data_IF_563792949145
#
_entry.id   IF_563792949145
#
_cell.length_a   1.000
_cell.length_b   1.000
_cell.length_c   1.000
_cell.angle_alpha   90.00
_cell.angle_beta   90.00
_cell.angle_gamma   90.00
#
_symmetry.space_group_name_H-M   'P 1'
#
loop_
_entity.id
_entity.type
_entity.pdbx_description
1 polymer ?
#
# COMPACT_ATOMS: atom_id res chain seq x y z
N UNK A 1 29.60 10.97 -11.62
CA UNK A 1 28.03 9.90 -11.52
C UNK A 1 27.76 9.80 -13.68
N UNK A 2 26.66 8.72 -13.36
CA UNK A 2 26.61 8.22 -14.31
C UNK A 2 25.55 9.40 -15.15
N UNK A 3 25.34 9.60 -16.09
CA UNK A 3 24.22 10.38 -16.85
C UNK A 3 22.65 9.79 -16.39
N UNK A 4 22.73 8.37 -16.61
CA UNK A 4 21.66 8.02 -16.33
C UNK A 4 20.72 7.83 -14.93
N UNK A 5 21.43 8.33 -14.11
CA UNK A 5 21.29 8.51 -12.46
C UNK A 5 20.93 9.70 -12.18
N UNK A 6 20.66 11.13 -13.00
CA UNK A 6 19.66 12.06 -12.59
C UNK A 6 18.55 11.95 -12.93
N UNK A 7 18.30 11.23 -13.94
CA UNK A 7 16.71 11.41 -14.45
C UNK A 7 15.95 9.94 -14.32
N UNK A 8 16.73 8.92 -13.11
CA UNK A 8 15.85 7.56 -12.69
C UNK A 8 15.32 8.12 -11.37
N UNK A 9 14.22 7.80 -11.13
CA UNK A 9 13.37 8.08 -9.75
C UNK A 9 12.46 6.64 -9.50
N UNK A 10 12.29 6.76 -8.36
CA UNK A 10 11.78 5.39 -8.08
C UNK A 10 10.75 5.89 -7.41
N UNK A 11 9.44 5.31 -8.44
CA UNK A 11 8.47 4.95 -7.65
C UNK A 11 7.80 3.69 -7.20
N UNK A 12 6.37 3.77 -6.15
CA UNK A 12 5.91 2.79 -5.63
C UNK A 12 4.37 3.18 -5.83
N UNK A 13 3.71 2.29 -6.40
CA UNK A 13 2.21 1.82 -6.48
C UNK A 13 1.40 0.88 -6.16
N UNK A 14 0.54 1.20 -5.83
CA UNK A 14 -0.66 0.31 -5.72
C UNK A 14 -1.66 -0.31 -7.04
N UNK A 15 -1.77 -0.97 -7.53
CA UNK A 15 -2.24 -1.21 -8.16
C UNK A 15 -3.14 -2.29 -8.45
N UNK A 16 -4.77 -2.19 -8.60
CA UNK A 16 -5.87 -2.38 -8.26
C UNK A 16 -6.92 -2.54 -9.78
N UNK A 17 -7.13 -3.73 -9.82
CA UNK A 17 -7.79 -3.93 -11.44
C UNK A 17 -9.60 -3.78 -11.16
N UNK A 18 -10.15 -4.41 -9.87
CA UNK A 18 -11.38 -5.01 -10.07
C UNK A 18 -11.88 -3.91 -8.24
N UNK A 19 -12.75 -3.25 -8.25
CA UNK A 19 -13.88 -3.73 -9.78
C UNK A 19 -14.02 -2.52 -10.68
N UNK A 20 -12.56 -2.08 -10.74
CA UNK A 20 -12.17 -0.89 -11.98
C UNK A 20 -10.76 -0.61 -12.09
N UNK A 21 -10.31 -0.50 -13.03
CA UNK A 21 -8.66 -0.48 -13.14
C UNK A 21 -8.48 1.06 -11.93
N UNK A 22 -7.14 1.23 -11.27
CA UNK A 22 -7.02 2.16 -10.27
C UNK A 22 -5.43 2.14 -10.20
N UNK A 23 -4.65 3.22 -10.23
CA UNK A 23 -3.38 2.78 -10.41
C UNK A 23 -3.03 4.54 -8.96
N UNK A 24 -2.31 3.87 -7.53
CA UNK A 24 -2.46 5.07 -6.72
C UNK A 24 -0.83 4.97 -6.31
N UNK A 25 -0.34 6.32 -7.00
CA UNK A 25 1.20 6.49 -6.48
C UNK A 25 1.29 6.67 -5.13
N UNK A 26 2.75 6.10 -4.60
CA UNK A 26 2.57 6.10 -2.85
C UNK A 26 3.98 7.35 -2.77
N UNK A 27 3.91 8.41 -2.01
CA UNK A 27 5.01 9.19 -2.28
C UNK A 27 4.74 10.16 -0.43
N UNK A 28 4.04 9.95 0.12
CA UNK A 28 3.33 10.59 1.42
C UNK A 28 4.46 9.54 1.91
N UNK A 29 4.43 9.83 3.47
CA UNK A 29 4.75 9.37 4.82
C UNK A 29 3.58 7.95 5.35
N UNK A 30 2.41 9.21 5.17
CA UNK A 30 2.00 7.98 5.86
C UNK A 30 -0.09 8.14 4.88
N UNK A 31 -0.90 7.07 4.80
CA UNK A 31 -2.02 7.10 4.28
C UNK A 31 -3.01 6.13 5.22
N UNK A 32 -4.03 6.22 4.81
CA UNK A 32 -5.09 5.66 5.45
C UNK A 32 -5.96 5.07 4.38
N UNK A 33 -6.27 4.34 4.78
CA UNK A 33 -6.82 3.03 3.80
C UNK A 33 -8.27 2.39 4.48
N UNK A 34 -9.30 3.23 3.90
CA UNK A 34 -10.46 1.95 4.25
C UNK A 34 -12.47 2.89 3.82
N UNK A 35 -13.10 2.51 4.24
CA UNK A 35 -14.68 2.69 3.47
C UNK A 35 -15.14 4.37 3.68
N UNK A 36 -14.41 4.82 4.71
CA UNK A 36 -14.99 6.09 5.16
C UNK A 36 -14.49 7.31 4.35
N UNK A 37 -14.60 7.84 4.25
CA UNK A 37 -13.95 9.13 2.69
C UNK A 37 -13.14 10.36 3.18
N UNK A 38 -13.12 9.88 4.41
CA UNK A 38 -11.79 10.51 5.27
C UNK A 38 -10.23 10.16 4.98
N UNK A 39 -10.41 8.79 4.77
CA UNK A 39 -9.28 8.30 4.08
C UNK A 39 -8.52 8.50 3.14
N UNK A 40 -7.04 8.36 3.12
CA UNK A 40 -6.59 9.00 1.83
C UNK A 40 -6.92 7.89 0.74
N UNK A 41 -6.93 6.97 1.35
CA UNK A 41 -7.05 5.76 -0.29
C UNK A 41 -8.95 5.37 0.68
N UNK A 42 -9.56 5.62 -0.03
CA UNK A 42 -11.06 5.11 -0.15
C UNK A 42 -11.27 3.90 -0.63
N UNK A 43 -11.63 2.51 -0.11
CA UNK A 43 -12.26 1.67 -0.54
C UNK A 43 -13.48 1.67 -0.35
N UNK A 44 -14.48 0.81 -1.21
CA UNK A 44 -15.50 0.38 -0.68
C UNK A 44 -15.96 -0.72 -0.92
N UNK A 45 -16.98 -1.29 -0.30
CA UNK A 45 -17.47 -2.88 0.19
C UNK A 45 -17.79 -3.21 1.71
N UNK A 46 -18.99 -3.95 1.84
CA UNK A 46 -19.17 -4.00 3.00
C UNK A 46 -18.32 -4.41 4.16
N UNK A 47 -17.25 -5.76 3.64
CA UNK A 47 -16.62 -6.25 4.57
C UNK A 47 -15.24 -5.45 4.82
N UNK A 48 -15.48 -4.47 3.80
CA UNK A 48 -14.38 -3.40 4.53
C UNK A 48 -14.42 -2.03 5.64
N UNK A 49 -13.62 -1.82 6.86
CA UNK A 49 -13.88 -1.34 8.09
C UNK A 49 -13.46 0.43 7.15
N UNK A 50 -14.26 1.16 7.98
CA UNK A 50 -14.44 2.45 8.08
C UNK A 50 -12.77 2.74 8.00
N UNK A 51 -11.97 2.89 8.59
CA UNK A 51 -10.46 2.66 9.08
C UNK A 51 -9.99 1.41 8.84
N UNK A 52 -9.62 0.64 7.78
CA UNK A 52 -8.88 -0.66 7.45
C UNK A 52 -7.71 -1.12 7.51
N UNK A 53 -6.58 -0.09 7.25
CA UNK A 53 -5.49 -0.41 7.03
C UNK A 53 -4.67 1.13 7.00
N UNK A 54 -2.92 0.95 7.32
CA UNK A 54 -2.10 2.25 7.02
C UNK A 54 -1.10 1.72 6.07
N UNK A 55 -0.65 2.45 5.80
CA UNK A 55 0.86 2.99 4.83
C UNK A 55 1.52 3.56 5.80
N UNK A 56 2.68 3.21 6.51
CA UNK A 56 3.85 3.98 6.37
C UNK A 56 5.31 3.95 5.72
N UNK A 57 5.75 5.55 5.72
CA UNK A 57 6.72 5.07 4.93
C UNK A 57 8.42 5.16 5.66
N UNK A 58 8.78 4.17 5.37
CA UNK A 58 9.87 3.97 6.09
C UNK A 58 11.50 3.84 5.18
N UNK A 59 12.88 3.94 6.17
CA UNK A 59 13.90 4.61 5.53
C UNK A 59 14.10 3.31 4.51
N UNK A 60 14.90 3.35 3.55
CA UNK A 60 15.54 2.45 2.55
C UNK A 60 15.99 1.53 2.93
N UNK A 61 16.38 0.03 2.18
CA UNK A 61 17.18 -0.78 2.27
C UNK A 61 17.15 -0.66 0.66
N UNK A 62 19.25 -1.48 0.83
CA UNK A 62 19.50 -1.39 -0.36
C UNK A 62 19.92 -0.88 -1.49
N UNK A 63 18.92 -0.89 -2.39
CA UNK A 63 18.76 -0.32 -3.30
C UNK A 63 17.84 1.16 -3.04
N UNK A 64 16.45 0.89 -2.57
CA UNK A 64 15.63 1.25 -2.00
C UNK A 64 15.48 2.33 -1.52
N UNK A 65 15.13 3.65 -1.66
CA UNK A 65 15.39 4.75 -1.47
C UNK A 65 14.68 5.32 -0.02
N UNK A 66 13.07 4.65 0.00
CA UNK A 66 12.28 4.21 1.02
C UNK A 66 11.50 2.64 0.91
N UNK A 67 10.68 2.64 1.92
CA UNK A 67 9.87 1.27 1.85
C UNK A 67 8.37 1.86 2.38
N UNK A 68 7.23 1.13 2.67
CA UNK A 68 5.97 0.74 2.56
C UNK A 68 5.73 0.02 3.57
N UNK A 69 5.57 -0.23 5.16
CA UNK A 69 4.92 -1.09 6.00
C UNK A 69 3.61 -0.87 5.76
N UNK A 70 2.60 -2.19 5.28
CA UNK A 70 1.31 -2.28 5.86
C UNK A 70 0.92 -2.36 6.97
N UNK A 71 -0.22 -2.01 7.70
CA UNK A 71 -0.34 -1.81 9.01
C UNK A 71 -1.90 -2.55 9.14
N UNK A 72 -2.59 -3.32 9.91
CA UNK A 72 -3.82 -3.52 9.63
C UNK A 72 -4.71 -2.54 10.59
N UNK A 73 -5.48 -2.23 10.62
CA UNK A 73 -6.40 -1.21 11.49
C UNK A 73 -6.41 -0.26 11.67
N UNK A 74 -6.65 0.54 12.67
CA UNK A 74 -6.33 2.19 12.57
C UNK A 74 -5.55 2.56 13.56
N UNK A 75 -5.33 3.93 13.08
CA UNK A 75 -4.13 4.60 14.08
C UNK A 75 -4.15 4.75 15.42
N UNK A 76 -5.31 4.34 16.03
CA UNK A 76 -5.53 3.98 17.62
C UNK A 76 -5.24 2.34 18.20
N UNK A 77 -4.76 1.61 17.00
CA UNK A 77 -4.50 0.23 17.25
C UNK A 77 -5.85 -0.77 17.40
N UNK A 78 -6.71 -0.32 16.59
CA UNK A 78 -8.00 -1.09 16.95
C UNK A 78 -8.22 -2.18 15.10
N UNK A 79 -7.67 -3.69 15.50
CA UNK A 79 -7.64 -4.39 13.67
C UNK A 79 -9.08 -3.92 13.32
N UNK A 80 -8.56 -4.36 12.29
CA UNK A 80 -9.86 -4.17 10.91
C UNK A 80 -10.73 -5.37 11.35
N UNK A 81 -12.26 -5.53 10.91
CA UNK A 81 -13.23 -6.15 11.32
C UNK A 81 -12.84 -7.54 10.29
N UNK A 82 -12.58 -7.25 8.92
CA UNK A 82 -12.14 -9.02 8.31
C UNK A 82 -10.62 -8.67 7.97
N UNK A 83 -9.76 -8.28 8.51
CA UNK A 83 -8.76 -8.68 8.04
C UNK A 83 -7.83 -8.19 7.13
N UNK A 84 -6.42 -7.92 6.77
CA UNK A 84 -5.32 -7.73 5.96
C UNK A 84 -4.62 -8.85 5.45
N UNK A 85 -4.75 -8.99 4.39
CA UNK A 85 -3.60 -10.24 3.55
C UNK A 85 -2.75 -10.01 3.07
N UNK A 86 -1.20 -10.69 3.45
CA UNK A 86 -0.03 -10.49 2.37
C UNK A 86 -0.04 -11.35 1.51
N UNK A 87 -0.31 -11.42 0.41
CA UNK A 87 0.11 -12.88 -0.19
C UNK A 87 -0.46 -14.49 -0.06
N UNK A 88 -2.08 -13.90 0.72
CA UNK A 88 -2.76 -14.95 1.03
C UNK A 88 -2.76 -15.24 2.88
N UNK A 89 -1.62 -14.89 3.29
CA UNK A 89 -1.43 -14.77 4.78
C UNK A 89 -1.97 -13.16 5.16
N UNK A 90 -2.44 -13.87 6.50
CA UNK A 90 -2.81 -12.93 6.97
C UNK A 90 -1.78 -11.89 7.76
N UNK A 91 -1.45 -10.75 8.20
CA UNK A 91 -0.79 -9.42 8.70
C UNK A 91 -1.32 -8.29 9.83
N UNK A 92 -0.43 -8.49 10.68
CA UNK A 92 -0.48 -6.91 11.61
C UNK A 92 -0.29 -6.08 11.27
N UNK A 93 1.58 -6.27 10.94
CA UNK A 93 2.38 -5.45 10.08
C UNK A 93 3.32 -5.95 9.32
N UNK A 94 3.54 -5.38 8.28
CA UNK A 94 4.33 -6.02 7.27
C UNK A 94 5.01 -5.24 6.46
N UNK A 95 6.47 -4.94 5.96
CA UNK A 95 7.03 -4.03 5.10
C UNK A 95 7.17 -5.02 4.02
N UNK A 96 6.56 -4.31 2.74
CA UNK A 96 5.87 -4.35 1.22
C UNK A 96 6.77 -4.97 0.83
N UNK A 97 7.01 -5.83 -0.15
CA UNK A 97 8.19 -6.35 -0.93
C UNK A 97 7.18 -6.02 -2.84
N UNK A 98 8.30 -5.29 -3.86
CA UNK A 98 7.46 -5.34 -5.33
C UNK A 98 6.61 -6.95 -5.45
N UNK A 99 5.61 -6.83 -6.26
CA UNK A 99 4.90 -7.91 -6.35
C UNK A 99 3.81 -8.63 -5.51
N UNK A 100 3.90 -8.43 -3.81
CA UNK A 100 3.29 -8.43 -3.07
C UNK A 100 1.74 -8.11 -3.51
N UNK A 101 0.87 -8.90 -3.08
CA UNK A 101 -0.76 -8.86 -3.44
C UNK A 101 -1.32 -8.56 -1.69
N UNK A 102 -1.75 -7.39 -2.40
CA UNK A 102 -2.49 -7.25 -0.83
C UNK A 102 -3.73 -7.74 -0.69
N UNK A 103 -4.69 -7.69 0.42
CA UNK A 103 -6.13 -8.09 -0.01
C UNK A 103 -6.69 -7.56 1.09
N UNK A 104 -7.72 -6.47 0.82
CA UNK A 104 -8.19 -6.19 2.24
C UNK A 104 -9.71 -6.84 2.15
N UNK A 105 -10.11 -7.19 3.35
CA UNK A 105 -11.47 -7.90 3.82
C UNK A 105 -11.97 -8.98 3.13
N UNK A 106 -10.99 -9.86 2.42
CA UNK A 106 -11.01 -10.88 1.46
C UNK A 106 -11.64 -10.41 -0.10
N UNK A 107 -12.01 -9.02 -0.10
CA UNK A 107 -12.88 -8.47 -1.39
C UNK A 107 -11.88 -7.73 -2.31
N UNK A 108 -11.45 -6.89 -1.77
CA UNK A 108 -10.62 -5.53 -2.66
C UNK A 108 -8.67 -6.36 -2.41
N UNK A 109 -8.43 -6.04 -3.71
CA UNK A 109 -7.14 -7.26 -4.16
C UNK A 109 -6.26 -5.74 -5.02
N UNK A 110 -5.06 -5.16 -4.43
CA UNK A 110 -4.08 -4.18 -4.75
C UNK A 110 -2.53 -5.09 -4.91
N UNK A 111 -1.85 -4.67 -6.01
CA UNK A 111 -0.45 -5.25 -6.13
C UNK A 111 0.17 -4.16 -5.81
N UNK A 112 1.17 -4.25 -4.78
CA UNK A 112 2.31 -3.20 -4.73
C UNK A 112 3.51 -3.56 -5.34
N UNK A 113 3.57 -2.43 -6.16
CA UNK A 113 5.11 -2.31 -6.78
C UNK A 113 5.87 -1.50 -6.75
N UNK A 114 7.02 -1.82 -7.17
CA UNK A 114 8.32 -0.81 -6.88
C UNK A 114 8.98 -0.82 -8.27
N UNK A 115 9.26 0.15 -8.89
CA UNK A 115 10.04 0.89 -10.44
C UNK A 115 10.37 1.92 -9.94
N UNK A 116 11.74 1.78 -10.63
CA UNK A 116 12.60 2.58 -11.21
C UNK A 116 12.20 3.37 -13.22
N UNK A 117 11.88 4.35 -12.98
CA UNK A 117 11.96 4.73 -14.21
C UNK A 117 12.78 6.14 -14.51
N UNK A 118 13.12 6.23 -15.51
CA UNK A 118 14.18 7.24 -16.53
C UNK A 118 13.14 7.97 -17.58
N UNK A 119 13.57 9.21 -16.93
CA UNK A 119 12.89 10.25 -17.79
C UNK A 119 13.56 10.90 -18.90
#
# INVERSE_FOLDING_TARGET
>A
MNVSDINTHEFHLLLMKEPFYRVIRLSSDFYTIGRDGTNSIVIVGDPISRQHAALQRLEGSGESKYRYRLIDGNTDGKPSRNGVFVNEQRCERQVLESGDMITFGGVIRMMYIRTMMTY
#
